data_IF_288967334089
#
_entry.id   IF_288967334089
#
_cell.length_a   1.000
_cell.length_b   1.000
_cell.length_c   1.000
_cell.angle_alpha   90.00
_cell.angle_beta   90.00
_cell.angle_gamma   90.00
#
_symmetry.space_group_name_H-M   'P 1'
#
loop_
_entity.id
_entity.type
_entity.pdbx_description
1 polymer ?
#
# COMPACT_ATOMS: atom_id res chain seq x y z
N UNK A 1 -34.20 -1.97 11.90
CA UNK A 1 -33.65 -3.15 12.04
C UNK A 1 -32.72 -3.96 13.11
N UNK A 2 -32.83 -4.34 14.55
CA UNK A 2 -32.04 -4.94 15.20
C UNK A 2 -30.94 -5.68 14.73
N UNK A 3 -30.17 -5.29 15.36
CA UNK A 3 -28.18 -5.72 14.74
C UNK A 3 -28.58 -7.55 15.89
N UNK A 4 -28.00 -8.32 14.85
CA UNK A 4 -28.13 -9.91 15.35
C UNK A 4 -27.30 -9.85 17.02
N UNK A 5 -26.32 -9.25 16.83
CA UNK A 5 -25.03 -9.41 18.80
C UNK A 5 -26.07 -8.39 19.63
N UNK A 6 -26.85 -7.54 19.16
CA UNK A 6 -28.04 -6.77 20.59
C UNK A 6 -28.65 -7.87 20.16
N UNK A 7 -29.76 -8.80 19.77
CA UNK A 7 -30.44 -9.32 19.87
C UNK A 7 -29.71 -10.45 20.68
N UNK A 8 -29.01 -11.00 20.06
CA UNK A 8 -28.28 -12.25 21.30
C UNK A 8 -28.17 -11.85 22.75
N UNK A 9 -27.35 -10.28 22.99
CA UNK A 9 -27.29 -10.05 24.34
C UNK A 9 -28.17 -9.91 25.28
N UNK A 10 -29.98 -9.94 25.00
CA UNK A 10 -31.02 -9.63 25.29
C UNK A 10 -31.98 -8.76 25.55
N UNK A 11 -32.65 -8.96 26.50
CA UNK A 11 -34.78 -7.90 25.87
C UNK A 11 -33.96 -6.69 26.59
N UNK A 12 -32.36 -6.14 27.44
CA UNK A 12 -32.07 -4.88 28.21
C UNK A 12 -31.11 -4.27 26.72
N UNK A 13 -30.48 -4.97 26.34
CA UNK A 13 -29.67 -4.53 25.40
C UNK A 13 -30.73 -3.96 23.99
N UNK A 14 -31.65 -4.89 23.77
CA UNK A 14 -32.59 -4.47 22.86
C UNK A 14 -33.06 -2.92 23.24
N UNK A 15 -33.42 -2.74 24.22
CA UNK A 15 -34.22 -1.95 24.84
C UNK A 15 -33.40 -0.95 24.57
N UNK A 16 -32.17 -0.79 25.24
CA UNK A 16 -30.81 0.23 25.23
C UNK A 16 -30.57 0.63 23.60
N UNK A 17 -29.89 -0.12 22.83
CA UNK A 17 -30.78 -0.13 21.85
C UNK A 17 -32.08 0.87 21.16
N UNK A 18 -32.50 0.67 21.49
CA UNK A 18 -33.94 1.38 20.59
C UNK A 18 -34.41 2.90 21.16
N UNK A 19 -34.20 3.28 22.52
CA UNK A 19 -33.72 3.86 23.29
C UNK A 19 -32.82 4.84 22.38
N UNK A 20 -31.63 4.64 22.59
CA UNK A 20 -30.18 5.38 21.84
C UNK A 20 -30.46 5.89 20.67
N UNK A 21 -31.36 4.72 19.17
CA UNK A 21 -31.70 5.13 18.00
C UNK A 21 -33.13 5.80 18.52
N UNK A 22 -34.13 6.07 18.96
CA UNK A 22 -34.99 7.19 19.20
C UNK A 22 -34.43 8.24 19.65
N UNK A 23 -33.20 8.09 20.20
CA UNK A 23 -32.69 9.73 20.90
C UNK A 23 -31.95 10.63 19.46
N UNK A 24 -31.62 9.94 18.62
CA UNK A 24 -30.70 10.03 17.47
C UNK A 24 -29.40 9.62 17.32
N UNK A 25 -28.99 9.08 18.14
CA UNK A 25 -27.61 8.05 17.80
C UNK A 25 -27.42 7.36 16.67
N UNK A 26 -25.83 7.52 16.23
CA UNK A 26 -25.76 6.72 15.45
C UNK A 26 -25.96 4.90 15.56
N UNK A 27 -26.27 4.35 14.47
CA UNK A 27 -26.29 2.97 14.95
C UNK A 27 -25.17 1.87 15.87
N UNK A 28 -23.91 2.39 14.97
CA UNK A 28 -22.93 2.14 16.11
C UNK A 28 -22.69 2.61 17.24
N UNK A 29 -23.19 3.73 17.62
CA UNK A 29 -23.29 4.46 19.21
C UNK A 29 -24.09 3.90 19.69
N UNK A 30 -25.54 3.30 19.01
CA UNK A 30 -26.56 2.84 19.70
C UNK A 30 -26.23 1.14 20.36
N UNK A 31 -25.02 0.83 19.41
CA UNK A 31 -24.97 -0.97 19.90
C UNK A 31 -23.61 -1.10 20.46
N UNK A 32 -22.87 0.17 20.86
CA UNK A 32 -22.27 0.58 21.33
C UNK A 32 -22.64 0.34 23.17
N UNK A 33 -23.46 1.44 23.26
CA UNK A 33 -24.27 1.55 24.84
C UNK A 33 -24.97 0.73 25.00
N UNK A 34 -25.49 -0.39 23.74
CA UNK A 34 -25.53 -1.56 24.21
C UNK A 34 -25.79 -3.28 24.50
N UNK A 35 -24.98 -3.12 24.21
CA UNK A 35 -23.49 -4.09 24.38
C UNK A 35 -22.74 -3.79 25.55
N UNK A 36 -22.45 -2.65 26.14
CA UNK A 36 -21.28 -2.00 26.57
C UNK A 36 -20.29 -2.25 26.42
N UNK A 37 -19.81 -2.23 25.32
CA UNK A 37 -18.59 -2.38 24.70
C UNK A 37 -18.36 -1.52 24.44
N UNK A 38 -16.94 -1.00 24.56
CA UNK A 38 -16.64 0.29 24.32
C UNK A 38 -16.11 0.45 22.51
N UNK A 39 -16.23 1.37 21.69
CA UNK A 39 -16.10 1.65 20.60
C UNK A 39 -14.32 0.96 20.10
N UNK A 40 -14.87 0.50 19.18
CA UNK A 40 -13.39 -0.05 18.68
C UNK A 40 -12.25 0.75 18.10
N UNK A 41 -11.31 0.69 18.92
CA UNK A 41 -10.54 1.52 18.48
C UNK A 41 -9.29 1.61 16.65
N UNK A 42 -10.29 0.90 15.94
CA UNK A 42 -10.11 1.34 14.37
C UNK A 42 -9.20 2.25 14.20
N UNK A 43 -7.74 1.92 13.65
CA UNK A 43 -6.95 3.98 13.19
C UNK A 43 -5.78 4.20 14.17
N UNK A 44 -6.09 3.58 15.45
CA UNK A 44 -5.24 4.34 16.57
C UNK A 44 -4.08 3.02 16.68
N UNK A 45 -2.78 4.05 16.90
CA UNK A 45 -1.37 3.33 17.09
C UNK A 45 -1.79 2.06 18.14
N UNK A 46 -2.11 2.48 19.45
CA UNK A 46 -2.71 0.75 19.77
C UNK A 46 -3.03 0.15 19.70
N UNK A 47 -4.36 -0.10 18.91
CA UNK A 47 -4.93 -0.98 17.92
C UNK A 47 -3.89 -1.78 17.00
N UNK A 48 -3.30 -0.69 15.98
CA UNK A 48 -2.25 -1.04 15.10
C UNK A 48 -1.20 -1.98 15.33
N UNK A 49 -0.56 -1.79 16.60
CA UNK A 49 0.39 -2.69 17.28
C UNK A 49 0.23 -3.54 18.76
N UNK A 50 -1.57 -3.79 18.91
CA UNK A 50 -1.95 -4.78 19.33
C UNK A 50 -1.69 -6.29 18.79
N UNK A 51 -0.70 -7.35 19.62
CA UNK A 51 -0.58 -8.11 19.62
C UNK A 51 0.78 -8.15 18.57
N UNK A 52 1.42 -7.04 18.97
CA UNK A 52 2.57 -7.10 17.56
C UNK A 52 4.21 -6.55 18.45
N UNK A 53 3.56 -6.02 19.41
CA UNK A 53 4.97 -5.38 20.22
C UNK A 53 6.34 -6.14 20.35
N UNK A 54 6.16 -7.28 20.74
CA UNK A 54 7.01 -8.50 20.96
C UNK A 54 7.70 -8.95 20.18
N UNK A 55 7.38 -9.19 19.22
CA UNK A 55 7.43 -9.85 17.61
C UNK A 55 6.73 -10.83 17.52
N UNK A 56 5.25 -10.92 17.59
CA UNK A 56 4.43 -11.99 18.01
C UNK A 56 3.97 -11.60 16.91
N UNK A 57 3.73 -10.91 15.51
CA UNK A 57 3.83 -11.23 14.41
C UNK A 57 4.63 -12.17 13.99
N UNK A 58 5.39 -12.79 14.22
CA UNK A 58 6.42 -13.95 13.64
C UNK A 58 5.76 -15.48 14.40
N UNK A 59 5.15 -15.44 15.25
CA UNK A 59 4.45 -16.88 16.28
C UNK A 59 3.87 -17.44 15.10
N UNK A 60 2.90 -16.56 14.00
CA UNK A 60 1.98 -17.47 12.90
C UNK A 60 2.73 -17.81 11.72
N UNK A 61 4.57 -17.91 12.25
CA UNK A 61 5.14 -18.42 11.01
C UNK A 61 5.80 -19.66 11.71
N UNK A 62 6.47 -20.38 10.84
CA UNK A 62 7.44 -22.04 10.90
C UNK A 62 8.44 -20.97 12.06
N UNK A 63 8.80 -21.69 12.90
CA UNK A 63 10.38 -21.44 13.40
C UNK A 63 11.54 -20.54 12.91
N UNK A 64 11.80 -21.56 11.84
CA UNK A 64 12.68 -21.55 11.38
C UNK A 64 12.70 -20.29 10.34
N UNK A 65 11.90 -20.16 9.57
CA UNK A 65 11.55 -18.73 8.82
C UNK A 65 11.19 -17.44 9.74
N UNK A 66 11.18 -17.47 10.82
CA UNK A 66 10.73 -16.58 11.99
C UNK A 66 11.79 -16.11 12.56
N UNK A 67 13.04 -17.20 12.98
CA UNK A 67 14.19 -17.04 12.95
C UNK A 67 14.97 -16.68 11.95
N UNK A 68 15.12 -16.59 10.81
CA UNK A 68 15.48 -16.06 9.42
C UNK A 68 15.43 -15.23 9.34
N UNK A 69 13.91 -14.72 9.23
CA UNK A 69 13.88 -13.25 9.04
C UNK A 69 14.11 -12.01 9.85
N UNK A 70 13.88 -12.50 11.38
CA UNK A 70 14.62 -11.59 12.52
C UNK A 70 16.23 -11.55 12.40
N UNK A 71 17.30 -12.53 11.87
CA UNK A 71 18.44 -12.41 11.11
C UNK A 71 18.84 -11.46 10.19
N UNK A 72 18.05 -12.39 9.51
CA UNK A 72 18.44 -11.09 7.97
C UNK A 72 18.11 -9.87 8.50
N UNK A 73 16.99 -9.29 9.27
CA UNK A 73 16.63 -7.72 9.47
C UNK A 73 17.54 -7.37 10.42
N UNK A 74 18.02 -8.36 11.73
CA UNK A 74 19.19 -7.84 12.86
C UNK A 74 20.40 -7.57 11.72
N UNK A 75 20.68 -8.58 10.85
CA UNK A 75 22.25 -8.22 9.72
C UNK A 75 21.83 -6.83 8.34
N UNK A 76 20.79 -6.59 8.83
CA UNK A 76 20.88 -5.56 8.11
C UNK A 76 20.70 -3.89 8.71
N UNK A 77 20.89 -4.41 10.40
CA UNK A 77 20.87 -3.03 11.20
C UNK A 77 19.54 -2.68 11.45
N UNK A 78 18.60 -3.67 11.30
CA UNK A 78 16.90 -3.20 11.47
C UNK A 78 16.82 -3.76 13.13
N UNK A 79 15.95 -2.76 13.43
CA UNK A 79 15.90 -3.09 15.25
C UNK A 79 14.50 -3.88 15.10
N UNK A 80 14.04 -4.83 15.30
CA UNK A 80 12.79 -5.32 14.92
C UNK A 80 11.47 -5.46 16.11
N UNK A 81 12.29 -5.41 17.30
CA UNK A 81 11.48 -5.42 19.06
C UNK A 81 10.40 -4.27 18.75
N UNK A 82 9.68 -4.21 19.39
CA UNK A 82 8.27 -2.95 18.79
C UNK A 82 7.97 -2.57 18.06
N UNK A 83 8.22 -3.47 16.74
CA UNK A 83 7.74 -3.12 15.50
C UNK A 83 7.59 -4.09 14.28
N UNK A 84 6.42 -3.73 13.57
CA UNK A 84 5.86 -4.42 12.92
C UNK A 84 5.89 -3.87 11.20
N UNK A 85 6.36 -6.01 11.06
CA UNK A 85 6.81 -5.49 9.32
C UNK A 85 5.46 -5.40 8.48
N UNK A 86 5.10 -4.51 7.62
CA UNK A 86 4.24 -4.47 6.40
C UNK A 86 5.13 -5.10 5.40
N UNK A 87 4.94 -5.99 4.72
CA UNK A 87 5.34 -6.39 3.66
C UNK A 87 4.52 -5.65 2.29
N UNK A 88 3.91 -5.15 2.38
CA UNK A 88 2.89 -3.92 1.33
C UNK A 88 3.88 -3.16 1.00
N UNK A 89 4.63 -2.29 2.33
CA UNK A 89 5.60 -1.42 2.27
C UNK A 89 6.98 -1.38 1.67
N UNK A 90 7.11 -2.66 1.82
CA UNK A 90 8.62 -3.09 1.28
C UNK A 90 9.27 -2.20 -0.02
N UNK A 91 10.02 -2.49 -0.55
CA UNK A 91 11.18 -2.41 -1.35
C UNK A 91 10.98 -3.61 -2.30
N UNK A 92 12.12 -4.43 -2.99
CA UNK A 92 12.77 -5.25 -3.70
C UNK A 92 13.99 -5.85 -2.40
N UNK A 93 13.83 -5.62 -1.31
CA UNK A 93 14.91 -6.33 -0.12
C UNK A 93 14.21 -6.79 0.70
N UNK A 94 12.84 -6.68 0.59
CA UNK A 94 11.84 -7.43 1.73
C UNK A 94 12.42 -7.26 2.49
N UNK A 95 12.00 -7.97 4.37
CA UNK A 95 12.21 -7.25 5.22
C UNK A 95 13.38 -7.11 6.04
N UNK A 96 14.48 -7.45 4.61
CA UNK A 96 15.93 -6.29 5.11
C UNK A 96 15.39 -4.65 4.94
N UNK A 97 14.07 -4.43 4.77
CA UNK A 97 13.81 -2.87 4.14
C UNK A 97 13.81 -2.25 5.46
N UNK A 98 14.43 -1.28 6.19
CA UNK A 98 14.01 -0.81 7.76
C UNK A 98 12.45 0.21 7.40
N UNK A 99 12.22 0.40 6.09
CA UNK A 99 11.02 1.54 5.74
C UNK A 99 9.58 0.66 5.94
N UNK A 100 9.95 -0.92 5.63
CA UNK A 100 9.00 -2.28 6.06
C UNK A 100 8.77 -2.07 7.74
N UNK A 101 9.41 -1.88 8.35
CA UNK A 101 9.18 -2.06 9.97
C UNK A 101 8.93 -0.67 10.51
N UNK A 102 7.63 -0.70 11.01
CA UNK A 102 6.87 0.59 11.47
C UNK A 102 6.16 0.45 12.69
N UNK A 103 6.38 1.42 13.24
CA UNK A 103 5.69 1.46 14.73
C UNK A 103 4.48 2.00 15.23
N UNK A 104 3.66 2.56 14.17
CA UNK A 104 2.54 4.09 13.83
C UNK A 104 1.86 3.54 12.61
N UNK A 105 0.82 4.00 13.08
CA UNK A 105 0.09 4.44 11.59
C UNK A 105 0.42 5.70 10.74
N UNK A 106 1.65 6.37 11.05
CA UNK A 106 1.74 7.24 10.83
C UNK A 106 2.88 7.36 10.15
N UNK A 107 4.21 5.82 10.65
CA UNK A 107 4.81 6.01 9.76
C UNK A 107 4.54 4.69 8.34
N UNK A 108 3.36 4.40 8.72
CA UNK A 108 2.64 3.61 7.48
C UNK A 108 2.03 4.63 6.10
N UNK A 109 1.88 5.61 6.95
CA UNK A 109 1.33 6.35 5.72
C UNK A 109 2.78 7.65 5.26
N UNK A 110 3.78 7.58 6.03
CA UNK A 110 4.35 8.74 5.45
C UNK A 110 5.59 7.33 4.40
N UNK A 111 5.45 6.26 4.63
CA UNK A 111 6.25 5.22 3.56
C UNK A 111 5.19 5.16 2.81
N UNK A 112 4.43 4.99 2.39
CA UNK A 112 3.52 4.66 1.96
C UNK A 112 3.50 5.96 0.76
N UNK A 113 3.45 7.16 1.28
CA UNK A 113 3.10 8.34 0.29
C UNK A 113 4.63 8.58 -0.51
N UNK A 114 6.18 8.69 0.65
CA UNK A 114 7.22 8.64 -0.14
C UNK A 114 8.00 7.27 -1.23
N UNK A 115 7.10 6.09 -0.79
CA UNK A 115 7.26 5.32 -1.70
C UNK A 115 6.11 5.27 -3.45
N UNK A 116 4.91 5.98 -3.23
CA UNK A 116 3.90 6.10 -3.61
C UNK A 116 2.98 5.22 -4.23
N UNK A 117 2.95 4.16 -2.87
CA UNK A 117 2.19 2.09 -2.99
C UNK A 117 0.75 3.07 -1.84
N UNK A 118 0.09 2.01 -2.70
CA UNK A 118 -1.23 2.54 -2.30
C UNK A 118 -1.06 1.33 -1.36
N UNK A 119 -2.27 1.81 0.02
CA UNK A 119 -1.71 1.23 1.08
C UNK A 119 -4.02 0.90 1.42
N UNK A 120 -4.22 0.17 1.84
CA UNK A 120 -5.30 0.05 2.48
C UNK A 120 -5.74 -0.90 3.85
N UNK A 121 -6.46 -0.84 4.63
CA UNK A 121 -6.33 -1.06 6.05
C UNK A 121 -6.80 0.40 7.12
N UNK A 122 -5.58 -0.29 8.18
CA UNK A 122 -5.93 0.92 9.35
C UNK A 122 -5.56 2.04 8.80
N UNK A 123 -4.73 2.21 7.63
CA UNK A 123 -4.50 3.59 6.90
C UNK A 123 -4.50 3.05 5.68
N UNK A 124 -5.54 4.18 4.89
CA UNK A 124 -5.92 4.24 3.66
C UNK A 124 -5.39 5.59 2.73
N UNK A 125 -4.71 5.06 1.91
CA UNK A 125 -3.51 6.24 0.54
C UNK A 125 -3.59 5.56 -0.65
N UNK A 126 -4.05 5.74 -1.32
CA UNK A 126 -4.24 6.11 -2.98
C UNK A 126 -3.16 6.92 -3.96
N UNK A 127 -1.92 6.46 -4.44
CA UNK A 127 -1.18 7.67 -4.87
C UNK A 127 -1.94 8.01 -6.48
N UNK A 128 -2.97 7.34 -7.21
CA UNK A 128 -3.14 7.86 -8.25
C UNK A 128 -2.60 7.34 -9.24
N UNK A 129 -3.24 7.68 -10.77
CA UNK A 129 -2.37 7.19 -11.55
C UNK A 129 -0.66 7.74 -11.50
N UNK A 130 -0.02 7.02 -11.87
CA UNK A 130 1.77 7.37 -11.90
C UNK A 130 1.87 8.66 -13.18
N UNK A 131 2.46 10.19 -12.27
CA UNK A 131 2.55 10.49 -13.98
C UNK A 131 3.70 9.67 -15.10
N UNK A 132 3.46 10.11 -16.84
CA UNK A 132 3.92 9.25 -17.31
C UNK A 132 5.26 9.40 -17.67
N UNK A 133 6.28 8.30 -16.91
CA UNK A 133 7.07 8.47 -17.20
C UNK A 133 7.94 8.48 -18.76
N UNK A 134 8.22 9.65 -18.98
CA UNK A 134 9.03 9.73 -20.84
C UNK A 134 9.89 9.20 -21.04
N UNK A 135 9.81 7.23 -21.27
CA UNK A 135 10.91 6.80 -21.92
C UNK A 135 11.43 6.99 -23.26
N UNK A 136 12.84 7.12 -23.34
CA UNK A 136 13.14 7.67 -24.71
C UNK A 136 12.61 6.21 -25.46
N UNK A 137 12.46 5.85 -26.55
CA UNK A 137 12.09 4.65 -27.47
C UNK A 137 13.54 3.65 -27.37
N UNK A 138 13.06 2.58 -27.20
CA UNK A 138 14.61 1.47 -27.44
C UNK A 138 15.35 1.44 -28.24
N UNK A 139 16.44 1.45 -28.13
CA UNK A 139 17.57 1.34 -29.48
C UNK A 139 17.26 0.26 -30.66
N UNK A 140 16.45 -0.62 -30.09
CA UNK A 140 15.94 -1.88 -30.78
C UNK A 140 15.22 -1.70 -31.67
N UNK A 141 13.84 -0.82 -31.15
CA UNK A 141 13.04 -0.12 -32.27
C UNK A 141 13.18 0.80 -33.52
N UNK A 142 14.08 1.56 -32.37
CA UNK A 142 14.87 2.93 -33.86
C UNK A 142 15.28 2.12 -34.65
N UNK A 143 16.41 1.25 -34.60
CA UNK A 143 17.24 0.21 -35.73
C UNK A 143 16.06 -0.39 -36.47
N UNK A 144 15.09 -1.31 -36.20
CA UNK A 144 13.85 -1.78 -36.74
C UNK A 144 13.31 -0.93 -37.67
N UNK A 145 12.82 0.37 -37.22
CA UNK A 145 12.10 1.16 -37.95
C UNK A 145 13.34 1.93 -39.40
N UNK A 146 14.04 2.18 -38.76
CA UNK A 146 15.36 2.54 -39.55
C UNK A 146 15.78 1.77 -40.78
N UNK A 147 15.75 0.08 -40.63
CA UNK A 147 15.85 -1.09 -41.14
C UNK A 147 14.80 -0.88 -42.38
N UNK A 148 13.36 -0.73 -42.01
CA UNK A 148 12.33 -0.91 -43.00
C UNK A 148 12.07 0.89 -43.27
N UNK A 149 12.51 1.56 -43.32
CA UNK A 149 12.83 2.84 -44.09
C UNK A 149 13.83 3.35 -45.32
N UNK A 150 14.85 2.18 -44.79
CA UNK A 150 16.20 2.22 -45.59
C UNK A 150 15.54 0.74 -46.74
N UNK A 151 15.05 -0.06 -46.40
CA UNK A 151 14.70 -0.90 -47.42
C UNK A 151 13.28 0.01 -48.61
N UNK A 152 12.41 1.33 -48.17
CA UNK A 152 12.01 2.06 -48.84
C UNK A 152 12.34 2.40 -49.49
N UNK A 153 13.70 3.01 -48.95
CA UNK A 153 14.30 4.73 -49.47
C UNK A 153 16.41 3.71 -49.54
N UNK A 154 16.85 2.94 -50.42
CA UNK A 154 17.59 2.47 -50.43
C UNK A 154 19.03 3.76 -50.33
N UNK A 155 18.70 4.66 -50.90
CA UNK A 155 19.68 5.76 -50.98
C UNK A 155 19.84 6.57 -50.51
N UNK A 156 18.87 6.90 -49.02
CA UNK A 156 18.94 7.54 -48.48
C UNK A 156 20.32 7.22 -46.67
N UNK A 157 20.57 7.89 -46.24
CA UNK A 157 21.36 8.47 -44.92
C UNK A 157 21.11 7.80 -44.05
N UNK A 158 21.82 6.83 -43.41
CA UNK A 158 21.12 6.22 -42.04
C UNK A 158 20.69 7.25 -41.17
N UNK A 159 21.79 8.25 -40.67
CA UNK A 159 21.38 9.33 -39.76
C UNK A 159 20.34 10.33 -39.86
N UNK A 160 20.01 10.34 -41.01
CA UNK A 160 19.03 11.00 -41.61
C UNK A 160 17.24 9.97 -41.03
N UNK A 161 17.24 9.00 -41.50
CA UNK A 161 16.60 8.32 -41.14
C UNK A 161 16.16 8.15 -39.90
N UNK A 162 17.70 7.82 -38.88
CA UNK A 162 17.22 7.64 -37.76
C UNK A 162 16.52 8.94 -37.24
N UNK A 163 17.25 10.30 -37.41
CA UNK A 163 16.60 11.76 -36.75
C UNK A 163 14.76 11.75 -37.28
N UNK A 164 14.77 11.23 -38.65
CA UNK A 164 13.22 11.13 -39.05
C UNK A 164 12.37 10.05 -38.20
N UNK A 165 12.82 8.91 -37.51
CA UNK A 165 12.58 7.76 -37.19
C UNK A 165 12.21 8.59 -35.48
N UNK A 166 12.94 8.91 -35.01
CA UNK A 166 13.04 9.56 -33.70
C UNK A 166 12.11 10.65 -33.98
N UNK A 167 11.79 11.73 -34.84
CA UNK A 167 11.33 12.55 -34.58
C UNK A 167 9.85 12.20 -34.86
N UNK A 168 9.44 11.30 -35.71
CA UNK A 168 8.28 10.54 -35.62
C UNK A 168 7.43 10.28 -34.69
N UNK A 169 8.61 9.34 -33.67
CA UNK A 169 8.39 8.63 -33.06
C UNK A 169 8.21 9.39 -31.61
N UNK A 170 8.77 9.94 -31.30
CA UNK A 170 9.22 10.91 -30.48
C UNK A 170 8.18 12.19 -30.04
N UNK A 171 7.86 11.67 -28.87
CA UNK A 171 6.23 12.19 -28.47
C UNK A 171 6.82 13.68 -28.82
N UNK A 172 5.97 14.73 -29.94
CA UNK A 172 6.13 16.19 -29.53
C UNK A 172 5.21 16.55 -28.48
N UNK A 173 6.40 17.20 -27.32
CA UNK A 173 5.83 17.90 -26.16
C UNK A 173 5.47 19.20 -27.29
N UNK A 174 3.87 19.67 -27.50
CA UNK A 174 3.43 20.73 -27.37
C UNK A 174 3.93 21.34 -26.41
N UNK A 175 4.54 22.81 -26.61
CA UNK A 175 5.39 23.77 -26.01
C UNK A 175 4.11 24.02 -24.52
N UNK A 176 4.96 24.41 -24.20
CA UNK A 176 3.89 25.62 -22.88
C UNK A 176 4.57 26.68 -23.22
#
# INVERSE_FOLDING_TARGET
>A
MIPYEVKRAGDEAIATYQRSMASGATEQFAIMCALQTPPGTRGTDRAFMEGRYNNQQLDGMPARQAKYVAAEAKAAGINISGKYYVGGLADSRGWRDPKAWVSSNDEVLKVAQERRRAVSGSVNYDPGPAPPQRKLISESIVREEVAKAKRLNPKAKVGELREKVIEKHAYRAKGR
#
